data_IF_413636993544
#
_entry.id   IF_413636993544
#
_cell.length_a   1.000
_cell.length_b   1.000
_cell.length_c   1.000
_cell.angle_alpha   90.00
_cell.angle_beta   90.00
_cell.angle_gamma   90.00
#
_symmetry.space_group_name_H-M   'P 1'
#
loop_
_entity.id
_entity.type
_entity.pdbx_description
1 polymer ?
#
# COMPACT_ATOMS: atom_id res chain seq x y z
N UNK A 1 -64.41 -114.18 -33.17
CA UNK A 1 -63.14 -114.63 -31.98
C UNK A 1 -62.35 -113.27 -32.30
N UNK A 2 -61.65 -112.85 -33.48
CA UNK A 2 -60.67 -112.17 -33.44
C UNK A 2 -60.85 -110.71 -33.06
N UNK A 3 -62.12 -110.09 -32.48
CA UNK A 3 -62.62 -108.43 -32.05
C UNK A 3 -62.57 -108.58 -30.41
N UNK A 4 -62.22 -109.27 -29.85
CA UNK A 4 -62.56 -109.58 -28.56
C UNK A 4 -61.14 -109.20 -28.06
N UNK A 5 -59.55 -109.95 -28.98
CA UNK A 5 -58.23 -109.68 -28.69
C UNK A 5 -57.68 -107.94 -29.13
N UNK A 6 -58.35 -107.78 -29.94
CA UNK A 6 -57.83 -106.48 -30.40
C UNK A 6 -58.01 -105.09 -29.47
N UNK A 7 -59.08 -104.77 -28.82
CA UNK A 7 -59.37 -103.97 -27.80
C UNK A 7 -58.54 -103.80 -26.43
N UNK A 8 -58.22 -104.90 -25.85
CA UNK A 8 -57.19 -104.94 -25.16
C UNK A 8 -55.58 -104.69 -26.01
N UNK A 9 -55.32 -104.92 -26.31
CA UNK A 9 -53.93 -104.79 -27.21
C UNK A 9 -53.82 -103.03 -27.20
N UNK A 10 -54.76 -102.54 -28.32
CA UNK A 10 -55.18 -100.97 -28.70
C UNK A 10 -55.20 -100.20 -27.56
N UNK A 11 -55.77 -100.70 -26.23
CA UNK A 11 -55.62 -99.58 -24.70
C UNK A 11 -54.11 -99.78 -23.81
N UNK A 12 -53.52 -101.12 -24.35
CA UNK A 12 -52.07 -101.30 -24.09
C UNK A 12 -51.24 -100.62 -24.66
N UNK A 13 -51.34 -100.65 -25.65
CA UNK A 13 -50.85 -99.96 -26.60
C UNK A 13 -50.99 -98.37 -26.67
N UNK A 14 -52.03 -97.46 -26.28
CA UNK A 14 -52.32 -96.36 -25.95
C UNK A 14 -51.47 -95.90 -24.53
N UNK A 15 -51.99 -96.84 -23.63
CA UNK A 15 -51.39 -96.58 -22.15
C UNK A 15 -50.02 -96.34 -22.08
N UNK A 16 -49.10 -97.18 -23.21
CA UNK A 16 -47.98 -97.44 -23.50
C UNK A 16 -47.40 -96.06 -23.84
N UNK A 17 -47.58 -95.46 -24.34
CA UNK A 17 -47.59 -94.73 -25.26
C UNK A 17 -47.49 -93.14 -24.56
N UNK A 18 -48.35 -93.10 -24.39
CA UNK A 18 -48.88 -92.01 -23.18
C UNK A 18 -48.20 -91.87 -22.11
N UNK A 19 -47.78 -92.85 -21.08
CA UNK A 19 -46.72 -92.72 -20.15
C UNK A 19 -44.94 -92.46 -20.44
N UNK A 20 -45.07 -93.18 -21.36
CA UNK A 20 -43.48 -92.95 -22.66
C UNK A 20 -43.78 -91.22 -22.79
N UNK A 21 -44.81 -90.48 -23.41
CA UNK A 21 -44.64 -88.83 -23.44
C UNK A 21 -44.63 -88.69 -22.63
N UNK A 22 -44.99 -88.76 -21.48
CA UNK A 22 -45.34 -87.80 -19.76
C UNK A 22 -43.83 -87.96 -19.21
N UNK A 23 -43.27 -88.99 -19.82
CA UNK A 23 -42.00 -89.48 -19.30
C UNK A 23 -40.35 -88.65 -19.89
N UNK A 24 -40.76 -87.89 -20.25
CA UNK A 24 -39.68 -86.84 -20.94
C UNK A 24 -39.64 -85.39 -20.13
N UNK A 25 -38.54 -85.37 -19.79
CA UNK A 25 -38.36 -84.56 -18.46
C UNK A 25 -38.25 -82.88 -19.24
N UNK A 26 -38.73 -81.80 -19.18
CA UNK A 26 -38.96 -80.69 -20.04
C UNK A 26 -37.60 -79.90 -19.23
N UNK A 27 -36.72 -79.90 -19.89
CA UNK A 27 -35.61 -78.85 -19.40
C UNK A 27 -36.09 -77.39 -18.80
N UNK A 28 -36.03 -77.37 -17.61
CA UNK A 28 -36.51 -75.56 -17.55
C UNK A 28 -35.02 -74.84 -18.07
N UNK A 29 -35.45 -73.79 -18.61
CA UNK A 29 -34.87 -72.85 -18.96
C UNK A 29 -33.59 -72.15 -18.10
N UNK A 30 -32.50 -72.34 -18.08
CA UNK A 30 -31.28 -71.77 -16.43
C UNK A 30 -31.48 -70.43 -16.89
N UNK A 31 -31.82 -69.60 -15.58
CA UNK A 31 -31.92 -68.48 -15.25
C UNK A 31 -30.72 -67.47 -16.34
N UNK A 32 -31.06 -66.58 -17.03
CA UNK A 32 -29.70 -65.58 -18.00
C UNK A 32 -29.28 -65.13 -16.85
N UNK A 33 -27.95 -64.46 -17.13
CA UNK A 33 -27.49 -63.30 -15.38
C UNK A 33 -27.80 -62.31 -15.64
N UNK A 34 -28.63 -61.70 -14.83
CA UNK A 34 -28.89 -60.07 -14.51
C UNK A 34 -27.70 -59.37 -15.52
N UNK A 35 -27.98 -57.91 -15.89
CA UNK A 35 -26.98 -57.35 -16.52
C UNK A 35 -26.02 -56.79 -15.50
N UNK A 36 -24.86 -56.06 -15.20
CA UNK A 36 -24.28 -55.67 -14.02
C UNK A 36 -25.05 -54.34 -14.60
N UNK A 37 -25.32 -54.18 -13.20
CA UNK A 37 -25.95 -53.01 -13.01
C UNK A 37 -24.80 -51.78 -12.84
N UNK A 38 -24.26 -50.53 -14.10
CA UNK A 38 -23.60 -49.66 -13.83
C UNK A 38 -23.89 -48.60 -12.74
N UNK A 39 -22.68 -48.59 -11.50
CA UNK A 39 -22.96 -47.69 -10.57
C UNK A 39 -22.93 -46.35 -11.41
N UNK A 40 -24.06 -45.05 -11.58
CA UNK A 40 -23.63 -44.29 -12.31
C UNK A 40 -22.84 -42.77 -11.27
N UNK A 41 -21.46 -42.61 -11.84
CA UNK A 41 -20.97 -42.02 -10.86
C UNK A 41 -20.93 -41.00 -11.69
N UNK A 42 -20.46 -39.61 -11.08
CA UNK A 42 -20.52 -38.57 -11.26
C UNK A 42 -19.37 -38.07 -11.32
N UNK A 43 -18.40 -37.56 -12.39
CA UNK A 43 -17.15 -37.15 -12.52
C UNK A 43 -17.05 -35.78 -12.67
N UNK A 44 -16.13 -34.57 -11.86
CA UNK A 44 -15.70 -33.61 -12.52
C UNK A 44 -14.35 -33.47 -12.78
N UNK A 45 -13.81 -33.64 -14.05
CA UNK A 45 -12.51 -33.20 -14.43
C UNK A 45 -12.05 -31.64 -13.93
N UNK A 46 -10.84 -31.71 -13.22
CA UNK A 46 -10.00 -30.82 -12.99
C UNK A 46 -9.52 -30.12 -13.90
N UNK A 47 -9.89 -28.92 -14.43
CA UNK A 47 -8.91 -27.84 -15.20
C UNK A 47 -7.47 -26.75 -14.28
N UNK A 48 -6.85 -27.25 -14.54
CA UNK A 48 -5.78 -25.62 -14.45
C UNK A 48 -5.92 -24.93 -14.89
N UNK A 49 -6.25 -23.40 -14.11
CA UNK A 49 -6.26 -21.99 -14.21
C UNK A 49 -5.54 -21.53 -12.97
N UNK A 50 -4.60 -20.40 -13.97
CA UNK A 50 -3.65 -19.16 -13.18
C UNK A 50 -5.02 -18.61 -12.01
N UNK A 51 -4.65 -19.13 -11.32
CA UNK A 51 -6.31 -17.89 -10.51
C UNK A 51 -4.92 -16.76 -9.56
N UNK A 52 -5.43 -15.10 -10.20
CA UNK A 52 -4.44 -14.47 -9.13
C UNK A 52 -5.22 -14.09 -8.29
N UNK A 53 -4.53 -14.38 -7.11
CA UNK A 53 -5.23 -13.67 -5.76
C UNK A 53 -4.81 -11.88 -5.32
N UNK A 54 -5.96 -11.59 -5.51
CA UNK A 54 -6.07 -10.47 -5.25
C UNK A 54 -6.25 -9.98 -3.64
N UNK A 55 -5.83 -9.26 -2.75
CA UNK A 55 -5.73 -9.01 -1.31
C UNK A 55 -5.71 -7.81 -1.24
N UNK A 56 -7.33 -7.34 -0.55
CA UNK A 56 -7.83 -6.34 -0.36
C UNK A 56 -7.47 -5.68 0.99
N UNK A 57 -6.49 -4.39 1.56
CA UNK A 57 -6.12 -4.35 2.46
C UNK A 57 -6.50 -2.72 2.49
N UNK A 58 -6.45 -2.25 4.20
CA UNK A 58 -6.89 -1.31 4.44
C UNK A 58 -5.81 -0.26 5.21
N UNK A 59 -5.45 1.01 5.06
CA UNK A 59 -4.53 1.94 5.69
C UNK A 59 -5.15 3.21 5.85
N UNK A 60 -4.22 4.25 6.81
CA UNK A 60 -4.60 5.59 7.03
C UNK A 60 -3.41 6.21 5.85
N UNK A 61 -4.15 7.17 5.50
CA UNK A 61 -3.11 8.21 4.80
C UNK A 61 -2.51 9.02 5.64
N UNK A 62 -0.86 9.28 5.88
CA UNK A 62 -1.02 10.65 6.83
C UNK A 62 0.14 11.23 5.73
N UNK A 63 0.07 12.15 5.97
CA UNK A 63 1.16 13.69 5.41
C UNK A 63 2.75 13.36 5.41
N UNK A 64 3.72 12.96 4.42
CA UNK A 64 4.73 12.55 4.47
C UNK A 64 5.78 13.60 5.62
N UNK A 65 4.98 14.97 5.47
CA UNK A 65 5.60 16.12 6.32
C UNK A 65 4.33 17.07 7.20
N UNK A 66 5.10 17.20 8.28
CA UNK A 66 3.47 18.08 8.80
C UNK A 66 4.63 19.09 9.66
N UNK A 67 4.70 20.53 9.42
CA UNK A 67 5.37 21.25 10.28
C UNK A 67 4.47 22.35 11.16
N UNK A 68 4.59 22.70 12.58
CA UNK A 68 4.19 23.59 13.27
C UNK A 68 4.93 24.95 12.79
N UNK A 69 4.30 26.05 11.93
CA UNK A 69 4.92 27.35 11.87
C UNK A 69 4.91 28.12 13.16
N UNK A 70 6.06 28.89 13.82
CA UNK A 70 6.06 29.61 14.93
C UNK A 70 6.96 30.95 14.89
N UNK A 71 6.73 32.02 15.42
CA UNK A 71 7.28 33.18 15.06
C UNK A 71 9.09 32.79 15.98
N UNK A 72 9.86 32.86 15.72
CA UNK A 72 11.18 33.32 16.06
C UNK A 72 11.28 34.46 17.44
N UNK A 73 10.60 35.13 16.95
CA UNK A 73 11.32 36.29 17.92
C UNK A 73 9.36 36.85 18.74
N UNK A 74 9.63 37.17 20.03
CA UNK A 74 8.64 37.26 20.74
C UNK A 74 7.88 39.02 20.01
N UNK A 75 6.75 39.26 19.44
CA UNK A 75 6.23 40.38 18.77
C UNK A 75 4.81 40.28 18.32
N UNK A 76 4.30 41.38 18.41
CA UNK A 76 2.48 41.56 18.13
C UNK A 76 2.26 41.46 16.89
N UNK A 77 1.50 41.06 15.85
CA UNK A 77 0.86 40.78 14.46
C UNK A 77 0.02 41.63 13.98
N UNK A 78 0.62 42.58 13.59
CA UNK A 78 0.14 43.66 12.64
C UNK A 78 -0.51 43.37 11.36
N UNK A 79 -0.09 42.44 10.49
CA UNK A 79 -0.46 41.86 9.38
C UNK A 79 -0.85 40.22 9.65
N UNK A 80 -1.84 39.60 8.86
CA UNK A 80 -1.91 38.33 8.48
C UNK A 80 -1.61 38.30 6.74
N UNK A 81 -1.18 37.40 5.91
CA UNK A 81 -1.68 36.91 4.74
C UNK A 81 -3.12 37.16 4.37
N UNK A 82 -3.48 37.65 3.23
CA UNK A 82 -5.06 37.38 2.55
C UNK A 82 -5.56 36.15 2.91
N UNK A 83 -4.90 35.30 2.07
CA UNK A 83 -4.82 33.49 2.60
C UNK A 83 -4.70 32.65 3.54
N UNK A 84 -4.46 33.36 4.51
CA UNK A 84 -4.63 32.54 5.73
C UNK A 84 -5.68 32.16 6.23
N UNK A 85 -6.11 31.29 5.81
CA UNK A 85 -7.43 30.49 5.95
C UNK A 85 -7.13 29.01 5.71
N UNK A 86 -8.41 28.55 6.79
CA UNK A 86 -7.92 26.62 6.71
C UNK A 86 -8.11 26.55 5.17
N UNK A 87 -6.79 25.60 4.77
CA UNK A 87 -6.47 24.34 4.04
C UNK A 87 -6.32 25.46 2.50
N UNK A 88 -5.60 26.52 3.30
CA UNK A 88 -4.80 27.25 2.08
C UNK A 88 -3.80 26.58 1.89
N UNK A 89 -3.33 26.88 0.61
CA UNK A 89 -1.63 26.51 -0.28
C UNK A 89 -0.74 28.09 0.01
N UNK A 90 0.30 27.69 0.87
CA UNK A 90 1.33 28.45 0.81
C UNK A 90 2.89 28.01 -0.76
N UNK A 91 3.68 28.82 -0.95
CA UNK A 91 4.81 28.71 -0.89
C UNK A 91 5.92 29.49 -0.38
N UNK A 92 6.60 28.12 -0.50
CA UNK A 92 8.77 29.08 0.25
C UNK A 92 8.66 30.31 0.20
N UNK A 93 8.71 30.57 1.10
CA UNK A 93 9.64 32.71 1.33
C UNK A 93 8.18 33.18 0.86
N UNK A 94 6.60 32.43 1.38
CA UNK A 94 5.45 33.41 1.25
C UNK A 94 5.25 34.04 2.77
N UNK A 95 4.96 34.96 3.06
CA UNK A 95 4.81 36.11 4.19
C UNK A 95 3.49 35.64 4.55
N UNK A 96 3.36 34.86 5.98
CA UNK A 96 2.48 34.06 7.09
C UNK A 96 2.05 35.24 7.44
N UNK A 97 2.40 35.76 8.09
CA UNK A 97 2.05 36.95 8.83
C UNK A 97 3.20 38.12 9.19
N UNK A 98 3.10 39.45 9.80
CA UNK A 98 3.70 39.92 9.75
C UNK A 98 3.85 40.55 11.12
N UNK A 99 5.14 41.19 11.80
CA UNK A 99 5.47 41.09 13.20
C UNK A 99 5.24 42.75 13.12
N UNK A 100 5.15 43.55 14.28
CA UNK A 100 5.61 44.69 14.45
C UNK A 100 7.06 45.40 14.36
N UNK A 101 7.70 45.95 13.33
CA UNK A 101 9.17 46.19 13.09
C UNK A 101 9.25 47.44 14.29
N UNK A 102 9.04 47.95 15.23
CA UNK A 102 8.88 49.24 15.66
C UNK A 102 10.26 49.01 17.06
N UNK A 103 9.91 48.03 17.35
CA UNK A 103 11.41 47.56 18.80
C UNK A 103 12.30 47.13 18.26
N UNK A 104 11.97 46.10 17.07
CA UNK A 104 13.53 46.12 16.39
C UNK A 104 14.16 46.67 15.80
N UNK A 105 13.62 48.06 14.97
CA UNK A 105 14.23 49.03 14.22
C UNK A 105 15.03 50.33 15.22
N UNK A 106 14.29 50.24 15.94
CA UNK A 106 15.19 50.87 17.27
C UNK A 106 16.02 50.49 17.61
N UNK A 107 15.91 49.00 17.84
CA UNK A 107 17.50 48.33 18.45
C UNK A 107 18.44 47.91 17.38
N UNK A 108 17.97 47.79 16.05
CA UNK A 108 19.08 48.00 15.07
C UNK A 108 19.73 49.27 14.95
N UNK A 109 18.64 50.32 14.83
CA UNK A 109 19.44 51.91 14.77
C UNK A 109 20.40 52.13 16.39
N UNK A 110 20.11 51.57 17.38
CA UNK A 110 20.97 51.66 18.36
C UNK A 110 21.98 50.75 18.71
N UNK A 111 22.07 49.82 17.53
CA UNK A 111 23.41 49.09 17.70
C UNK A 111 24.35 49.46 16.20
N UNK A 112 23.58 50.37 15.08
CA UNK A 112 24.34 50.96 13.83
C UNK A 112 24.75 52.38 14.82
N UNK A 113 24.75 53.29 15.58
CA UNK A 113 24.89 54.00 16.67
C UNK A 113 26.38 53.84 17.58
N UNK A 114 26.08 52.18 18.12
CA UNK A 114 27.22 51.73 18.69
C UNK A 114 28.58 51.78 18.05
N UNK A 115 27.85 51.14 17.18
CA UNK A 115 29.13 50.67 16.11
C UNK A 115 29.75 51.79 15.25
N UNK A 116 29.35 53.04 15.13
CA UNK A 116 30.09 54.11 14.26
C UNK A 116 30.95 54.69 15.53
N UNK A 117 30.05 54.97 16.65
CA UNK A 117 30.88 55.07 17.70
C UNK A 117 32.51 54.72 18.25
N UNK A 118 32.24 53.57 17.82
CA UNK A 118 33.30 52.18 17.93
C UNK A 118 34.38 52.73 16.59
N UNK A 119 34.00 52.88 15.73
CA UNK A 119 34.66 52.85 14.16
C UNK A 119 35.21 54.71 14.74
N UNK A 120 34.92 55.68 15.27
CA UNK A 120 35.22 56.75 15.18
C UNK A 120 36.27 56.93 16.14
N UNK A 121 36.08 56.24 17.55
CA UNK A 121 37.08 55.72 18.74
C UNK A 121 38.30 54.75 18.01
N UNK A 122 38.14 54.17 17.09
CA UNK A 122 39.74 53.56 16.44
C UNK A 122 39.93 54.05 15.54
N UNK A 123 39.38 55.09 14.57
CA UNK A 123 39.94 55.71 13.84
C UNK A 123 40.98 56.97 14.99
N UNK A 124 40.48 57.49 15.34
CA UNK A 124 40.56 58.59 16.48
C UNK A 124 42.09 57.52 17.16
N UNK A 125 42.15 56.16 17.90
CA UNK A 125 43.33 55.64 18.50
C UNK A 125 44.01 55.66 17.11
N UNK A 126 43.91 55.19 16.05
CA UNK A 126 45.21 54.91 14.77
C UNK A 126 45.62 56.07 14.77
N UNK A 127 45.32 57.34 14.46
CA UNK A 127 45.44 59.03 14.27
C UNK A 127 46.15 59.12 15.57
N UNK A 128 46.10 58.81 16.99
CA UNK A 128 46.71 59.28 17.93
C UNK A 128 47.85 57.99 18.10
N UNK A 129 48.40 56.75 17.50
CA UNK A 129 48.83 56.11 17.52
C UNK A 129 50.12 56.43 16.52
N UNK A 130 49.84 57.57 15.36
CA UNK A 130 50.78 57.32 14.64
C UNK A 130 52.11 58.52 14.40
N UNK A 131 52.79 57.99 14.74
CA UNK A 131 54.13 59.17 15.39
C UNK A 131 54.24 60.15 14.26
N UNK A 132 54.32 61.07 14.79
CA UNK A 132 53.89 62.68 14.20
C UNK A 132 55.74 62.28 13.22
N UNK A 133 56.20 62.73 12.66
CA UNK A 133 57.61 62.46 11.91
C UNK A 133 58.53 63.77 12.59
N UNK A 134 59.33 64.07 14.00
CA UNK A 134 59.76 65.11 13.87
C UNK A 134 60.55 65.52 13.28
N UNK A 135 60.27 67.16 13.11
CA UNK A 135 61.09 68.20 12.20
C UNK A 135 63.04 67.60 12.10
N UNK A 136 63.41 67.42 11.47
CA UNK A 136 64.61 67.26 11.21
C UNK A 136 65.07 68.65 10.72
N UNK A 137 65.86 69.28 11.81
CA UNK A 137 65.81 71.22 11.49
C UNK A 137 66.29 71.75 12.26
N UNK A 138 67.31 71.60 13.00
CA UNK A 138 67.92 72.68 14.25
C UNK A 138 69.50 71.71 13.84
N UNK A 139 69.89 72.29 12.62
CA UNK A 139 71.08 72.70 12.41
C UNK A 139 72.21 73.24 13.61
N UNK A 140 72.68 73.11 14.44
CA UNK A 140 73.68 73.82 15.46
C UNK A 140 74.74 74.30 14.99
N UNK A 141 74.92 75.80 14.25
CA UNK A 141 75.66 76.26 13.73
C UNK A 141 76.79 76.89 14.94
N UNK A 142 77.65 75.71 15.10
CA UNK A 142 79.30 76.31 15.99
C UNK A 142 79.47 77.47 14.93
N UNK A 143 79.68 78.75 15.23
CA UNK A 143 81.02 79.48 15.22
C UNK A 143 81.88 80.48 16.47
N UNK A 144 82.74 80.08 15.80
CA UNK A 144 83.99 80.40 16.71
C UNK A 144 83.74 81.75 17.11
#
# INVERSE_FOLDING_TARGET
>A
MLLRLLIPLVILALGGLAAWRLGIPVETPKPQPAPPQVLKTEILELQHSDYQITIESQGSIRAHYTTTVTSQVAGTIIKLHDRFEDGAFFKKDEILAELDPADFQVSVSGAESRLARSEAILVQEEAASRPTPAGRGRSWSIVD
#
